data_IF_245074208138
#
_entry.id   IF_245074208138
#
_cell.length_a   1.000
_cell.length_b   1.000
_cell.length_c   1.000
_cell.angle_alpha   90.00
_cell.angle_beta   90.00
_cell.angle_gamma   90.00
#
_symmetry.space_group_name_H-M   'P 1'
#
loop_
_entity.id
_entity.type
_entity.pdbx_description
1 polymer ?
#
# COMPACT_ATOMS: atom_id res chain seq x y z
N UNK A 1 29.85 7.73 14.92
CA UNK A 1 29.80 9.54 14.83
C UNK A 1 28.51 10.07 15.08
N UNK A 2 26.99 9.82 14.48
CA UNK A 2 25.93 10.36 14.27
C UNK A 2 25.47 10.95 16.15
N UNK A 3 25.72 9.65 16.56
CA UNK A 3 25.41 9.59 18.20
C UNK A 3 26.01 10.92 18.98
N UNK A 4 28.32 10.45 18.27
CA UNK A 4 28.68 11.30 19.51
C UNK A 4 28.72 13.18 19.06
N UNK A 5 28.50 13.52 17.83
CA UNK A 5 27.88 14.49 17.30
C UNK A 5 26.73 15.32 18.04
N UNK A 6 25.96 14.36 17.98
CA UNK A 6 24.36 15.24 18.55
C UNK A 6 24.16 14.30 19.90
N UNK A 7 25.02 14.38 20.94
CA UNK A 7 25.11 13.74 22.51
C UNK A 7 23.72 15.13 23.05
N UNK A 8 22.73 14.28 23.93
CA UNK A 8 21.76 15.13 24.54
C UNK A 8 22.42 16.15 25.22
N UNK A 9 21.85 17.06 25.42
CA UNK A 9 22.60 17.95 26.97
C UNK A 9 21.55 17.21 28.13
N UNK A 10 21.01 15.64 27.70
CA UNK A 10 20.32 15.27 28.56
C UNK A 10 20.99 14.30 28.90
N UNK A 11 20.98 13.34 30.51
CA UNK A 11 21.78 12.44 30.80
C UNK A 11 21.84 11.43 29.78
N UNK A 12 23.02 10.82 30.10
CA UNK A 12 23.25 9.57 29.09
C UNK A 12 22.63 8.63 28.91
N UNK A 13 21.45 8.08 29.67
CA UNK A 13 20.48 7.11 30.35
C UNK A 13 19.61 7.91 28.85
N UNK A 14 19.05 8.84 28.95
CA UNK A 14 17.98 8.46 27.83
C UNK A 14 18.77 8.79 26.14
N UNK A 15 17.81 7.89 25.17
CA UNK A 15 17.74 8.09 23.89
C UNK A 15 17.86 9.27 23.78
N UNK A 16 18.11 10.13 22.48
CA UNK A 16 18.53 11.19 21.79
C UNK A 16 17.48 11.25 21.05
N UNK A 17 15.69 11.54 21.42
CA UNK A 17 14.53 11.36 19.99
C UNK A 17 14.90 12.62 19.05
N UNK A 18 15.96 13.28 19.06
CA UNK A 18 15.99 14.24 17.59
C UNK A 18 16.95 13.52 16.43
N UNK A 19 17.62 12.08 16.86
CA UNK A 19 18.59 11.33 16.27
C UNK A 19 17.70 10.40 15.68
N UNK A 20 16.91 9.51 16.46
CA UNK A 20 15.91 8.70 16.18
C UNK A 20 15.09 9.20 15.41
N UNK A 21 14.49 10.21 15.45
CA UNK A 21 13.43 11.51 14.79
C UNK A 21 14.03 11.22 12.82
N UNK A 22 15.36 11.62 13.29
CA UNK A 22 15.96 11.94 12.09
C UNK A 22 15.98 10.74 11.09
N UNK A 23 16.83 9.32 11.77
CA UNK A 23 16.91 8.18 11.05
C UNK A 23 15.63 8.03 10.60
N UNK A 24 14.43 8.14 11.48
CA UNK A 24 12.98 6.89 10.96
C UNK A 24 13.22 7.82 9.86
N UNK A 25 12.63 9.20 9.73
CA UNK A 25 12.48 10.26 8.36
C UNK A 25 13.54 10.04 7.44
N UNK A 26 14.46 9.45 7.17
CA UNK A 26 15.74 9.14 6.30
C UNK A 26 15.20 7.55 5.77
N UNK A 27 15.18 7.19 6.98
CA UNK A 27 14.56 5.61 6.32
C UNK A 27 13.23 5.79 5.71
N UNK A 28 11.93 6.03 6.29
CA UNK A 28 11.32 6.57 5.48
C UNK A 28 10.98 7.15 3.79
N UNK A 29 12.21 7.91 3.74
CA UNK A 29 12.09 8.62 2.81
C UNK A 29 12.94 7.78 1.19
N UNK A 30 13.99 7.17 2.02
CA UNK A 30 14.31 6.27 1.01
C UNK A 30 13.88 5.32 0.62
N UNK A 31 13.38 4.53 1.63
CA UNK A 31 12.93 2.76 1.59
C UNK A 31 11.50 2.61 1.49
N UNK A 32 10.57 3.84 2.04
CA UNK A 32 9.29 3.77 2.05
C UNK A 32 8.77 4.30 0.88
N UNK A 33 8.63 4.92 0.61
CA UNK A 33 8.44 6.49 -0.28
C UNK A 33 8.51 5.62 -1.61
N UNK A 34 9.24 5.17 -2.54
CA UNK A 34 9.49 4.52 -4.16
C UNK A 34 8.40 3.40 -3.88
N UNK A 35 8.03 2.51 -2.86
CA UNK A 35 7.38 1.15 -3.21
C UNK A 35 5.70 2.06 -3.33
N UNK A 36 5.74 2.85 -2.64
CA UNK A 36 4.27 3.51 -2.04
C UNK A 36 3.97 4.09 -3.08
N UNK A 37 4.66 4.78 -3.43
CA UNK A 37 4.48 5.59 -5.59
C UNK A 37 4.24 4.34 -6.28
N UNK A 38 4.81 3.39 -6.28
CA UNK A 38 5.29 2.41 -7.39
C UNK A 38 4.11 1.77 -7.15
N UNK A 39 3.29 1.04 -6.17
CA UNK A 39 1.59 0.76 -5.64
C UNK A 39 0.61 1.59 -5.89
N UNK A 40 0.48 2.67 -5.64
CA UNK A 40 -0.22 3.51 -6.16
C UNK A 40 -0.45 3.90 -7.68
N UNK A 41 0.52 3.74 -8.49
CA UNK A 41 0.81 3.88 -10.11
C UNK A 41 0.05 2.45 -10.06
N UNK A 42 0.73 1.81 -10.15
CA UNK A 42 0.49 0.10 -10.39
C UNK A 42 -1.27 0.02 -10.40
N UNK A 43 -1.77 0.83 -9.47
CA UNK A 43 -3.22 0.31 -8.99
C UNK A 43 -3.81 1.39 -10.03
N UNK A 44 -3.62 2.35 -9.87
CA UNK A 44 -4.07 3.08 -11.03
C UNK A 44 -4.31 2.84 -12.21
N UNK A 45 -3.38 1.73 -12.83
CA UNK A 45 -3.01 1.38 -14.19
C UNK A 45 -4.08 0.35 -14.51
N UNK A 46 -3.75 -0.47 -13.42
CA UNK A 46 -5.06 -2.09 -13.61
C UNK A 46 -6.26 -1.43 -13.47
N UNK A 47 -6.98 -0.27 -12.55
CA UNK A 47 -8.35 0.25 -12.51
C UNK A 47 -8.91 1.10 -14.01
N UNK A 48 -7.91 1.71 -14.76
CA UNK A 48 -7.96 2.61 -16.11
C UNK A 48 -8.14 1.13 -16.93
N UNK A 49 -7.05 0.67 -17.09
CA UNK A 49 -7.37 -0.62 -18.01
C UNK A 49 -8.60 -1.53 -18.06
N UNK A 50 -8.93 -1.50 -16.07
CA UNK A 50 -10.13 -2.59 -16.35
C UNK A 50 -11.48 -2.16 -16.64
N UNK A 51 -11.42 -0.51 -16.72
CA UNK A 51 -12.74 0.49 -16.79
C UNK A 51 -12.93 0.65 -18.38
N UNK A 52 -11.52 0.41 -19.20
CA UNK A 52 -11.27 0.61 -20.48
C UNK A 52 -12.09 -0.82 -21.30
N UNK A 53 -11.84 -1.99 -21.07
CA UNK A 53 -11.90 -2.96 -20.83
C UNK A 53 -13.16 -3.33 -21.05
N UNK A 54 -13.83 -3.49 -19.42
CA UNK A 54 -14.94 -3.46 -19.53
C UNK A 54 -16.28 -2.61 -20.35
N UNK A 55 -15.78 -1.48 -21.36
CA UNK A 55 -16.34 -0.44 -21.88
C UNK A 55 -16.43 -0.78 -22.88
N UNK A 56 -15.19 -1.48 -23.45
CA UNK A 56 -14.93 -2.26 -25.22
C UNK A 56 -15.19 -3.56 -25.01
N UNK A 57 -16.16 -4.35 -24.39
CA UNK A 57 -17.06 -4.98 -23.83
C UNK A 57 -17.98 -4.85 -24.06
N UNK A 58 -18.54 -3.87 -23.37
CA UNK A 58 -20.23 -3.23 -23.54
C UNK A 58 -21.23 -3.71 -25.02
N UNK A 59 -21.86 -4.41 -24.74
CA UNK A 59 -22.90 -4.79 -26.07
C UNK A 59 -23.22 -3.77 -26.70
N UNK A 60 -23.79 -3.01 -25.79
CA UNK A 60 -25.35 -1.83 -25.53
C UNK A 60 -24.04 -0.87 -26.26
N UNK A 61 -22.80 -0.58 -25.87
CA UNK A 61 -22.30 0.27 -26.31
C UNK A 61 -21.39 0.13 -27.97
N UNK A 62 -20.93 -1.06 -27.82
CA UNK A 62 -20.71 -1.66 -29.40
C UNK A 62 -21.11 -0.69 -30.77
N UNK A 63 -22.54 -0.35 -30.81
CA UNK A 63 -22.63 0.14 -31.99
C UNK A 63 -22.14 1.85 -32.18
N UNK A 64 -21.96 2.45 -31.35
CA UNK A 64 -21.54 3.44 -31.18
C UNK A 64 -20.38 3.54 -30.54
N UNK A 65 -19.46 4.22 -31.35
CA UNK A 65 -18.04 3.89 -30.92
C UNK A 65 -17.95 5.58 -30.46
N UNK A 66 -18.66 6.59 -30.77
CA UNK A 66 -18.46 8.16 -29.47
C UNK A 66 -19.01 7.75 -28.72
N UNK A 67 -19.64 7.18 -28.49
CA UNK A 67 -19.70 7.14 -26.99
C UNK A 67 -19.00 5.89 -26.04
N UNK A 68 -18.74 5.04 -26.51
CA UNK A 68 -17.83 4.15 -26.43
C UNK A 68 -15.93 5.31 -26.22
N UNK A 69 -15.77 6.12 -26.72
CA UNK A 69 -14.43 7.04 -26.57
C UNK A 69 -14.98 8.01 -25.48
N UNK A 70 -15.84 8.51 -25.28
CA UNK A 70 -16.67 9.27 -24.37
C UNK A 70 -16.56 8.87 -23.24
N UNK A 71 -16.79 7.48 -22.60
CA UNK A 71 -17.10 6.46 -22.07
C UNK A 71 -15.74 6.40 -21.42
N UNK A 72 -14.67 5.46 -22.02
CA UNK A 72 -13.18 5.57 -22.13
C UNK A 72 -12.62 6.82 -21.50
N UNK A 73 -12.48 7.69 -21.94
CA UNK A 73 -12.13 8.93 -21.44
C UNK A 73 -12.56 9.77 -20.15
N UNK A 74 -13.92 9.58 -19.76
CA UNK A 74 -14.99 9.45 -18.51
C UNK A 74 -13.86 8.64 -17.55
N UNK A 75 -13.45 7.49 -17.34
CA UNK A 75 -13.40 6.95 -16.56
C UNK A 75 -11.89 7.10 -16.48
N UNK A 76 -11.17 7.31 -17.51
CA UNK A 76 -9.82 7.72 -17.64
C UNK A 76 -9.94 9.29 -16.31
N UNK A 77 -10.60 9.69 -16.87
CA UNK A 77 -10.91 11.60 -15.59
C UNK A 77 -10.96 10.91 -14.27
N UNK A 78 -11.91 10.18 -14.15
CA UNK A 78 -12.37 9.31 -12.96
C UNK A 78 -11.29 8.95 -11.67
N UNK A 79 -9.64 7.70 -12.73
CA UNK A 79 -9.56 7.33 -12.50
C UNK A 79 -8.04 8.39 -11.79
N UNK A 80 -7.57 9.21 -12.47
CA UNK A 80 -6.70 10.22 -12.23
C UNK A 80 -7.19 11.20 -11.29
N UNK A 81 -8.76 11.84 -11.18
CA UNK A 81 -8.90 12.56 -9.70
C UNK A 81 -8.67 11.38 -8.58
N UNK A 82 -8.98 10.17 -8.78
CA UNK A 82 -9.30 9.70 -7.62
C UNK A 82 -7.73 9.23 -7.26
N UNK A 83 -6.63 9.12 -8.26
CA UNK A 83 -5.60 8.80 -8.10
C UNK A 83 -4.87 9.96 -7.35
N UNK A 84 -4.89 10.89 -7.38
CA UNK A 84 -4.64 12.38 -7.02
C UNK A 84 -4.78 12.62 -5.64
N UNK A 85 -6.27 12.11 -5.12
CA UNK A 85 -7.02 12.48 -3.90
C UNK A 85 -5.85 11.00 -2.91
N UNK A 86 -5.91 9.83 -3.39
CA UNK A 86 -5.35 9.06 -2.91
C UNK A 86 -4.08 9.23 -2.75
N UNK A 87 -3.08 9.83 -3.38
CA UNK A 87 -1.89 10.15 -3.33
C UNK A 87 -1.65 11.11 -2.07
N UNK A 88 -2.52 11.81 -2.29
CA UNK A 88 -2.93 12.86 -1.23
C UNK A 88 -2.42 12.30 -0.02
N UNK A 89 -3.67 11.35 0.49
CA UNK A 89 -3.90 11.35 1.58
C UNK A 89 -2.72 10.11 2.04
N UNK A 90 -2.06 9.09 1.30
CA UNK A 90 -0.95 8.40 1.68
C UNK A 90 0.38 9.45 1.85
N UNK A 91 -0.02 10.48 1.11
CA UNK A 91 1.39 11.44 1.55
C UNK A 91 1.47 11.70 3.09
N UNK A 92 -0.15 12.19 3.30
CA UNK A 92 -0.34 12.95 4.69
C UNK A 92 -0.06 11.85 6.17
N UNK A 93 -0.26 10.76 5.62
CA UNK A 93 -0.16 9.40 6.75
C UNK A 93 1.86 9.40 6.59
N UNK A 94 2.49 9.38 5.33
CA UNK A 94 3.52 9.24 5.59
C UNK A 94 4.12 10.35 6.33
N UNK A 95 3.96 11.64 5.73
CA UNK A 95 4.39 13.05 6.27
C UNK A 95 4.18 12.81 8.23
N UNK A 96 3.19 12.28 8.46
CA UNK A 96 2.92 12.17 9.57
C UNK A 96 3.98 11.56 10.65
N UNK A 97 3.88 10.20 10.02
CA UNK A 97 4.87 9.05 10.70
C UNK A 97 6.52 9.59 10.52
N UNK A 98 7.21 10.39 9.48
CA UNK A 98 8.47 10.93 9.37
C UNK A 98 7.94 11.99 10.28
N UNK A 99 7.39 12.65 10.57
CA UNK A 99 7.76 14.31 11.38
C UNK A 99 7.41 13.68 12.98
N UNK A 100 6.54 12.97 13.43
CA UNK A 100 5.77 12.68 14.82
C UNK A 100 6.15 10.91 14.60
N UNK A 101 7.14 9.57 14.92
CA UNK A 101 7.41 8.79 15.19
C UNK A 101 6.60 8.29 16.34
N UNK A 102 5.44 7.98 16.31
CA UNK A 102 4.32 7.37 17.75
C UNK A 102 3.54 5.89 17.60
N UNK A 103 3.53 5.76 18.97
CA UNK A 103 2.83 4.73 19.26
C UNK A 103 2.60 4.27 20.43
N UNK A 104 1.46 3.54 21.20
CA UNK A 104 1.02 3.70 22.36
C UNK A 104 1.28 1.84 21.90
N UNK A 105 1.89 0.78 21.19
CA UNK A 105 1.60 -0.48 20.78
C UNK A 105 2.48 -1.18 21.76
N UNK A 106 1.89 -2.12 22.54
CA UNK A 106 2.66 -2.39 23.98
C UNK A 106 3.83 -3.44 23.37
N UNK A 107 3.50 -3.94 21.98
CA UNK A 107 4.90 -4.47 20.71
C UNK A 107 6.05 -3.49 20.89
N UNK A 108 6.17 -1.85 20.85
CA UNK A 108 7.28 -1.70 20.50
C UNK A 108 8.35 -1.92 22.28
N UNK A 109 7.43 -2.04 23.19
CA UNK A 109 8.11 -2.26 24.61
C UNK A 109 8.90 -3.59 24.93
N UNK A 110 7.57 -4.36 24.30
CA UNK A 110 8.05 -6.17 24.70
C UNK A 110 9.66 -6.50 23.26
N UNK A 111 9.46 -5.80 22.29
CA UNK A 111 10.54 -6.05 21.26
C UNK A 111 11.83 -5.04 21.60
N UNK A 112 11.55 -3.77 22.44
CA UNK A 112 12.97 -3.47 23.14
C UNK A 112 13.60 -4.64 24.11
N UNK A 113 12.28 -5.34 25.24
CA UNK A 113 13.09 -6.39 26.33
C UNK A 113 13.53 -6.99 25.67
N UNK A 114 13.40 -7.82 24.53
CA UNK A 114 13.74 -8.82 24.20
C UNK A 114 15.11 -8.94 23.16
N UNK A 115 15.10 -7.40 22.57
CA UNK A 115 16.66 -7.22 22.04
C UNK A 115 17.08 -6.72 23.42
N UNK A 116 17.35 -6.09 24.21
CA UNK A 116 18.25 -5.72 25.22
C UNK A 116 18.78 -7.20 25.91
N UNK A 117 18.14 -8.23 25.87
CA UNK A 117 18.26 -9.86 26.81
C UNK A 117 19.17 -10.41 25.86
N UNK A 118 18.84 -9.98 24.22
CA UNK A 118 19.36 -11.10 23.35
C UNK A 118 20.56 -10.83 23.20
N UNK A 119 21.38 -10.03 22.79
CA UNK A 119 22.68 -9.91 22.60
C UNK A 119 23.58 -11.20 24.09
N UNK A 120 23.64 -10.55 24.97
CA UNK A 120 23.56 -11.59 26.46
C UNK A 120 23.54 -12.73 26.81
N UNK A 121 21.86 -13.28 26.08
CA UNK A 121 21.56 -14.29 26.37
C UNK A 121 22.22 -15.02 25.29
N UNK A 122 22.57 -14.80 23.64
CA UNK A 122 23.34 -15.86 23.13
C UNK A 122 25.28 -15.75 23.31
N UNK A 123 25.61 -14.89 24.07
CA UNK A 123 27.18 -14.49 24.35
C UNK A 123 26.93 -16.03 25.32
N UNK A 124 26.07 -15.51 26.54
CA UNK A 124 25.91 -16.74 27.20
C UNK A 124 25.69 -18.43 26.86
N UNK A 125 24.86 -18.40 25.81
CA UNK A 125 24.18 -19.65 25.04
C UNK A 125 25.54 -20.26 24.55
N UNK A 126 26.02 -19.33 23.96
CA UNK A 126 27.41 -19.78 22.94
C UNK A 126 28.42 -20.09 24.02
N UNK A 127 29.10 -19.50 24.91
CA UNK A 127 30.03 -20.21 25.86
C UNK A 127 29.55 -21.21 26.86
N UNK A 128 28.20 -21.67 26.29
CA UNK A 128 27.73 -22.93 26.96
C UNK A 128 28.29 -24.15 26.45
N UNK A 129 28.92 -25.43 27.23
CA UNK A 129 29.31 -26.38 25.77
C UNK A 129 28.35 -26.96 25.32
N UNK A 130 28.21 -27.68 23.94
CA UNK A 130 27.93 -28.01 23.08
C UNK A 130 27.03 -29.09 23.61
N UNK A 131 25.97 -29.34 24.01
CA UNK A 131 25.44 -30.98 23.76
C UNK A 131 25.78 -31.80 22.17
N UNK A 132 26.60 -32.80 22.41
CA UNK A 132 27.28 -33.68 21.49
C UNK A 132 26.85 -34.50 21.63
N UNK A 133 25.97 -35.32 22.71
CA UNK A 133 25.37 -36.72 23.05
C UNK A 133 26.95 -37.04 23.37
N UNK A 134 27.68 -36.66 24.00
CA UNK A 134 28.29 -36.67 24.80
C UNK A 134 28.42 -36.94 26.28
N UNK A 135 28.82 -37.55 27.46
CA UNK A 135 28.86 -36.81 28.61
C UNK A 135 29.96 -35.73 29.21
N UNK A 136 29.38 -34.34 28.78
CA UNK A 136 30.04 -33.64 28.97
C UNK A 136 30.06 -32.64 30.60
N UNK A 137 31.37 -33.23 30.97
CA UNK A 137 31.90 -32.97 32.31
C UNK A 137 31.98 -31.82 32.55
N UNK A 138 31.44 -30.51 33.00
CA UNK A 138 31.10 -29.54 32.83
C UNK A 138 31.95 -28.98 34.26
N UNK A 139 33.04 -28.47 34.75
CA UNK A 139 33.57 -27.85 36.03
C UNK A 139 32.72 -26.28 35.98
N UNK A 140 31.68 -26.59 37.09
CA UNK A 140 31.13 -25.46 37.83
C UNK A 140 31.96 -24.36 37.92
N UNK A 141 33.32 -24.04 38.52
CA UNK A 141 33.59 -22.97 38.83
C UNK A 141 34.82 -22.41 37.43
N UNK A 142 34.57 -23.19 36.51
CA UNK A 142 35.08 -22.59 35.52
C UNK A 142 33.86 -21.60 34.83
N UNK A 143 32.92 -22.58 34.51
CA UNK A 143 31.43 -22.27 34.16
C UNK A 143 30.86 -20.67 34.79
N UNK A 144 30.99 -20.60 35.71
CA UNK A 144 30.59 -19.32 36.68
C UNK A 144 31.71 -18.47 36.36
N UNK A 145 32.98 -18.44 36.32
CA UNK A 145 33.93 -17.66 36.08
C UNK A 145 33.52 -16.95 34.48
N UNK A 146 33.67 -17.99 33.55
CA UNK A 146 33.31 -17.76 32.28
C UNK A 146 32.20 -16.78 32.16
N UNK A 147 30.64 -17.30 32.82
CA UNK A 147 29.47 -16.53 32.68
C UNK A 147 29.66 -14.85 33.40
N UNK A 148 30.36 -14.71 34.98
CA UNK A 148 30.66 -13.65 35.45
C UNK A 148 31.39 -12.85 34.33
N UNK A 149 32.43 -13.64 33.54
CA UNK A 149 33.17 -12.13 32.85
C UNK A 149 32.49 -12.25 31.52
N UNK A 150 31.62 -12.48 30.67
CA UNK A 150 30.37 -12.26 29.92
C UNK A 150 29.83 -10.82 30.75
N UNK A 151 29.02 -11.26 31.74
CA UNK A 151 28.57 -9.43 32.27
C UNK A 151 29.90 -8.53 32.54
N UNK A 152 30.86 -8.65 33.06
CA UNK A 152 31.37 -8.04 33.72
C UNK A 152 32.29 -7.30 32.29
N UNK A 153 32.53 -7.65 30.88
CA UNK A 153 33.06 -7.31 30.01
C UNK A 153 31.76 -6.69 29.69
N UNK A 154 30.25 -7.00 29.45
CA UNK A 154 29.18 -6.01 29.12
C UNK A 154 29.63 -4.27 29.86
N UNK A 155 29.48 -4.56 31.35
CA UNK A 155 29.59 -3.54 32.40
C UNK A 155 30.89 -2.59 31.83
N UNK A 156 31.86 -3.29 31.81
CA UNK A 156 33.00 -2.30 30.94
C UNK A 156 33.16 -1.33 29.56
N UNK A 157 31.98 -1.42 28.84
CA UNK A 157 31.42 -0.89 27.54
C UNK A 157 31.45 0.68 28.12
N UNK A 158 31.79 1.21 27.14
CA UNK A 158 31.91 2.44 26.95
C UNK A 158 30.36 2.88 27.07
N UNK A 159 29.99 4.11 27.69
CA UNK A 159 28.88 4.86 27.42
C UNK A 159 28.21 5.10 25.90
N UNK A 160 29.09 5.27 25.62
CA UNK A 160 28.98 5.44 23.29
C UNK A 160 28.37 4.28 23.07
N UNK A 161 28.80 2.78 23.47
CA UNK A 161 28.57 1.61 22.74
C UNK A 161 27.27 1.45 22.98
N UNK A 162 26.74 1.40 24.63
CA UNK A 162 25.68 1.23 25.59
C UNK A 162 24.41 2.55 25.06
N UNK A 163 24.66 3.57 24.57
CA UNK A 163 23.72 4.49 23.89
C UNK A 163 23.36 4.04 22.39
N UNK A 164 24.94 3.93 21.48
CA UNK A 164 24.31 3.57 20.06
C UNK A 164 23.42 1.95 20.12
N UNK A 165 23.75 0.97 21.09
CA UNK A 165 23.16 -0.01 20.89
C UNK A 165 21.42 -0.11 21.37
N UNK A 166 21.70 0.66 22.34
CA UNK A 166 19.96 1.17 23.04
C UNK A 166 19.74 2.05 21.81
N UNK A 167 19.86 2.84 20.90
CA UNK A 167 19.21 3.49 20.01
C UNK A 167 18.86 2.46 18.29
N UNK A 168 19.57 1.71 18.63
CA UNK A 168 19.62 0.36 17.60
C UNK A 168 18.16 -0.69 17.82
N UNK A 169 18.06 -0.94 19.31
CA UNK A 169 17.07 -1.51 19.72
C UNK A 169 15.67 -1.02 19.11
N UNK A 170 16.02 0.54 20.09
CA UNK A 170 14.59 1.55 19.97
C UNK A 170 14.20 1.57 18.37
N UNK A 171 15.03 1.67 17.71
CA UNK A 171 15.15 2.10 15.92
C UNK A 171 14.17 0.32 15.63
N UNK A 172 14.50 -0.17 15.84
CA UNK A 172 14.81 -2.18 15.31
C UNK A 172 12.92 -2.44 15.59
N UNK A 173 13.18 -2.00 16.89
CA UNK A 173 11.85 -2.05 17.81
C UNK A 173 10.17 -1.36 17.27
N UNK A 174 11.09 0.08 17.11
CA UNK A 174 9.72 0.80 16.31
C UNK A 174 9.57 0.64 15.05
N UNK A 175 10.54 0.46 14.23
CA UNK A 175 10.58 0.00 12.69
C UNK A 175 9.99 -1.69 12.39
N UNK A 176 9.70 -2.28 13.09
CA UNK A 176 8.92 -3.55 13.33
C UNK A 176 7.41 -2.89 13.52
N UNK A 177 7.21 -2.22 14.48
CA UNK A 177 5.75 -1.50 14.35
C UNK A 177 5.50 -0.85 13.82
N UNK A 178 6.09 0.13 13.03
CA UNK A 178 5.45 1.08 12.08
C UNK A 178 5.35 0.53 10.69
N UNK A 179 6.77 -0.51 10.50
CA UNK A 179 6.32 -1.23 9.13
C UNK A 179 5.27 -2.11 8.78
N UNK A 180 4.66 -2.80 9.94
CA UNK A 180 3.26 -2.91 9.95
C UNK A 180 2.28 -2.33 9.52
N UNK A 181 1.90 -0.97 10.13
CA UNK A 181 1.01 -0.45 9.77
C UNK A 181 1.14 0.22 8.83
N UNK A 182 2.52 0.10 7.78
CA UNK A 182 2.41 0.92 6.95
C UNK A 182 2.18 0.16 5.89
N UNK A 183 2.75 -1.30 5.61
CA UNK A 183 2.40 -2.49 4.87
C UNK A 183 0.68 -2.86 4.99
N UNK A 184 -0.43 -2.72 5.78
CA UNK A 184 -1.61 -2.40 5.79
C UNK A 184 -2.39 -1.45 5.41
N UNK A 185 -1.67 -0.21 5.99
CA UNK A 185 -2.55 1.10 5.76
C UNK A 185 -2.43 2.10 4.06
N UNK A 186 -1.66 1.72 3.57
CA UNK A 186 -1.12 2.01 2.03
C UNK A 186 -2.02 1.23 1.41
N UNK A 187 -2.01 -0.08 1.20
CA UNK A 187 -2.45 -0.65 0.56
C UNK A 187 -4.07 -0.73 0.29
N UNK A 188 -4.10 -0.46 1.93
CA UNK A 188 -6.03 -0.28 2.17
C UNK A 188 -6.27 1.34 1.11
N UNK A 189 -5.79 2.29 1.26
CA UNK A 189 -6.16 3.95 0.92
C UNK A 189 -5.61 3.33 -0.65
N UNK A 190 -4.97 2.81 -1.67
CA UNK A 190 -4.80 2.98 -2.86
C UNK A 190 -6.00 1.75 -3.35
N UNK A 191 -6.46 0.46 -2.77
CA UNK A 191 -7.97 -0.17 -3.38
C UNK A 191 -8.80 0.81 -3.08
N UNK A 192 -8.93 1.75 -2.52
CA UNK A 192 -10.43 3.08 -2.40
C UNK A 192 -10.52 3.56 -4.10
N UNK A 193 -9.15 3.42 -4.60
CA UNK A 193 -9.23 4.07 -6.37
C UNK A 193 -10.55 3.16 -6.23
N UNK A 194 -10.72 1.65 -6.58
CA UNK A 194 -11.87 0.79 -7.36
C UNK A 194 -13.38 0.77 -6.37
N UNK A 195 -12.79 1.03 -4.74
CA UNK A 195 -14.07 0.86 -4.19
C UNK A 195 -15.16 2.34 -4.67
N UNK A 196 -14.53 3.60 -4.61
CA UNK A 196 -15.03 4.86 -5.40
C UNK A 196 -14.99 4.81 -6.21
N UNK A 197 -14.64 4.18 -7.24
CA UNK A 197 -14.88 4.16 -9.06
C UNK A 197 -16.26 4.72 -9.21
N UNK A 198 -17.24 3.60 -9.26
CA UNK A 198 -18.26 3.46 -9.64
C UNK A 198 -19.63 4.58 -9.23
N UNK A 199 -18.91 4.83 -7.96
CA UNK A 199 -19.71 6.08 -7.74
C UNK A 199 -19.56 7.43 -8.40
N UNK A 200 -18.32 7.67 -8.40
CA UNK A 200 -17.61 8.89 -9.19
C UNK A 200 -17.79 8.89 -10.77
N UNK A 201 -17.66 7.58 -10.98
CA UNK A 201 -18.10 7.80 -12.26
C UNK A 201 -19.74 7.91 -12.70
N UNK A 202 -20.71 7.23 -11.67
CA UNK A 202 -22.07 7.58 -11.82
C UNK A 202 -22.22 9.43 -11.57
N UNK A 203 -21.66 9.80 -10.73
CA UNK A 203 -21.63 11.53 -10.58
C UNK A 203 -21.51 11.84 -11.83
N UNK A 204 -20.49 11.79 -12.77
CA UNK A 204 -20.07 12.32 -13.51
C UNK A 204 -20.83 12.41 -15.16
N UNK A 205 -21.35 11.03 -15.04
CA UNK A 205 -22.30 10.64 -16.23
C UNK A 205 -23.51 11.39 -15.68
N UNK A 206 -23.57 11.67 -14.37
CA UNK A 206 -24.87 12.31 -14.37
C UNK A 206 -25.16 13.51 -14.45
N UNK A 207 -23.79 14.23 -14.65
CA UNK A 207 -23.80 15.48 -15.20
C UNK A 207 -23.76 15.60 -16.36
N UNK A 208 -23.71 14.97 -17.44
CA UNK A 208 -23.46 14.70 -18.58
C UNK A 208 -25.69 14.99 -19.33
N UNK A 209 -24.93 16.31 -20.30
CA UNK A 209 -26.09 17.09 -20.91
C UNK A 209 -27.22 16.06 -21.93
N UNK A 210 -27.72 16.85 -22.43
CA UNK A 210 -29.16 15.29 -23.38
C UNK A 210 -28.39 15.80 -24.79
N UNK A 211 -27.91 17.03 -24.51
CA UNK A 211 -27.77 17.98 -25.80
C UNK A 211 -26.12 16.81 -26.24
N UNK A 212 -25.26 16.49 -24.87
CA UNK A 212 -24.38 16.17 -25.16
C UNK A 212 -24.11 14.10 -25.42
N UNK A 213 -25.55 13.72 -24.65
CA UNK A 213 -25.81 12.68 -24.77
C UNK A 213 -26.68 11.91 -26.47
N UNK A 214 -27.13 13.07 -27.06
CA UNK A 214 -27.52 13.11 -28.38
C UNK A 214 -26.62 12.99 -29.60
N UNK A 215 -25.34 13.76 -29.19
CA UNK A 215 -24.14 13.67 -30.09
C UNK A 215 -23.41 12.23 -30.11
N UNK A 216 -23.59 11.61 -29.13
CA UNK A 216 -22.63 10.20 -29.00
C UNK A 216 -23.22 9.44 -29.43
N UNK A 217 -24.92 8.82 -29.20
CA UNK A 217 -25.88 7.85 -29.66
C UNK A 217 -26.29 7.92 -30.65
N UNK A 218 -26.11 8.87 -31.98
CA UNK A 218 -26.43 9.03 -33.03
C UNK A 218 -25.71 7.88 -33.95
N UNK A 219 -26.86 6.92 -34.15
CA UNK A 219 -26.45 5.82 -34.51
C UNK A 219 -26.10 6.10 -36.37
N UNK A 220 -24.60 5.04 -36.64
CA UNK A 220 -23.67 5.56 -37.69
C UNK A 220 -24.67 5.13 -38.97
N UNK A 221 -24.58 5.85 -40.12
CA UNK A 221 -25.80 6.16 -41.44
C UNK A 221 -25.93 4.47 -41.97
N UNK A 222 -24.97 3.27 -41.99
CA UNK A 222 -25.01 2.55 -42.14
C UNK A 222 -25.75 1.16 -41.36
N UNK A 223 -25.89 1.43 -39.90
CA UNK A 223 -26.55 1.06 -39.11
C UNK A 223 -27.94 1.19 -39.01
N UNK A 224 -28.25 2.76 -39.14
CA UNK A 224 -29.90 3.26 -39.56
C UNK A 224 -30.56 2.44 -41.40
N UNK A 225 -29.57 2.60 -42.25
CA UNK A 225 -29.89 2.50 -42.96
C UNK A 225 -30.27 0.38 -43.04
N UNK A 226 -29.14 -0.36 -42.48
CA UNK A 226 -29.71 -1.87 -41.97
C UNK A 226 -31.16 -1.59 -41.52
N UNK A 227 -31.14 -1.23 -40.36
CA UNK A 227 -32.35 -1.06 -39.77
C UNK A 227 -33.75 -0.69 -40.31
N UNK A 228 -33.78 0.38 -41.09
CA UNK A 228 -34.99 0.92 -42.08
C UNK A 228 -34.77 -0.18 -43.03
N UNK A 229 -33.75 -0.97 -43.61
CA UNK A 229 -33.84 -2.60 -44.56
C UNK A 229 -34.72 -3.44 -44.02
N UNK A 230 -34.64 -3.55 -42.60
CA UNK A 230 -34.91 -4.92 -41.87
C UNK A 230 -36.66 -4.21 -41.01
N UNK A 231 -36.50 -3.37 -41.33
CA UNK A 231 -38.48 -2.79 -41.05
C UNK A 231 -38.87 -3.16 -42.40
N UNK A 232 -38.54 -2.41 -43.50
CA UNK A 232 -39.55 -2.90 -44.42
C UNK A 232 -39.70 -4.11 -44.91
N UNK A 233 -38.39 -4.86 -44.57
CA UNK A 233 -39.02 -6.42 -44.50
C UNK A 233 -39.96 -7.19 -43.68
N UNK A 234 -39.69 -6.55 -42.12
CA UNK A 234 -41.05 -6.78 -41.38
C UNK A 234 -42.27 -6.71 -41.76
N UNK A 235 -42.21 -5.08 -42.12
CA UNK A 235 -43.64 -4.78 -42.49
C UNK A 235 -44.11 -5.02 -43.57
N UNK A 236 -42.94 -5.86 -44.74
CA UNK A 236 -43.53 -6.73 -45.94
C UNK A 236 -43.92 -7.92 -45.49
N UNK A 237 -43.15 -8.34 -44.64
CA UNK A 237 -43.92 -9.83 -44.14
C UNK A 237 -45.15 -9.78 -42.88
N UNK A 238 -45.06 -9.10 -42.18
CA UNK A 238 -46.48 -8.31 -41.92
C UNK A 238 -47.39 -8.50 -42.65
N UNK A 239 -47.73 -7.61 -43.65
CA UNK A 239 -48.57 -7.00 -44.95
C UNK A 239 -48.81 -8.96 -45.26
N UNK A 240 -47.95 -9.29 -45.69
CA UNK A 240 -48.24 -10.80 -46.10
C UNK A 240 -48.92 -11.97 -45.59
N UNK A 241 -48.29 -11.56 -44.09
CA UNK A 241 -49.34 -12.57 -43.05
C UNK A 241 -50.72 -12.14 -42.58
N UNK A 242 -51.21 -10.74 -43.23
CA UNK A 242 -52.53 -10.45 -43.16
C UNK A 242 -52.90 -10.69 -44.62
N UNK A 243 -52.59 -10.67 -45.51
CA UNK A 243 -53.25 -10.77 -46.86
C UNK A 243 -53.56 -12.47 -47.15
N UNK A 244 -52.62 -13.05 -46.43
CA UNK A 244 -52.44 -14.97 -46.66
C UNK A 244 -53.93 -14.73 -45.12
N UNK A 245 -54.12 -14.46 -43.90
CA UNK A 245 -55.39 -14.60 -43.02
C UNK A 245 -56.11 -13.79 -44.14
N UNK A 246 -56.75 -13.24 -44.93
CA UNK A 246 -57.93 -12.78 -45.22
C UNK A 246 -58.44 -13.92 -46.45
N UNK A 247 -57.33 -14.31 -47.33
CA UNK A 247 -57.74 -16.00 -48.11
C UNK A 247 -58.14 -17.12 -47.35
N UNK A 248 -57.83 -17.35 -46.30
CA UNK A 248 -58.63 -18.85 -45.82
C UNK A 248 -59.63 -18.05 -44.08
#
# INVERSE_FOLDING_TARGET
ELIKHNRPYKLPIFINTYVFEAIVADLIEREWMKPTMELLESTSKVMEAAAEAFIKELKEASPFHHLQTYLITKAAEVVDALTRETKRRVLEIVEREKKMPYTQNHYLFENVCKLRSHRLMDEVTRALPEDNGANVTVNPKTLRATVKNIFQRNQERSVDEHMAEEMQHALNAYGKVALKRFIDTVPMICVEIMQNFAIKMNHILSDTSDDEIERFVTAPSNTVAKMNKLTRKAETLERGIVALGELY
#
